data_IF_575086855983
#
_entry.id   IF_575086855983
#
_cell.length_a   1.000
_cell.length_b   1.000
_cell.length_c   1.000
_cell.angle_alpha   90.00
_cell.angle_beta   90.00
_cell.angle_gamma   90.00
#
_symmetry.space_group_name_H-M   'P 1'
#
loop_
_entity.id
_entity.type
_entity.pdbx_description
1 polymer ?
#
# COMPACT_ATOMS: atom_id res chain seq x y z
N UNK A 1 12.68 1.09 -5.07
CA UNK A 1 11.95 0.86 -5.98
C UNK A 1 11.06 2.59 -6.35
N UNK A 2 10.05 2.08 -6.15
CA UNK A 2 9.10 3.37 -5.55
C UNK A 2 8.98 4.17 -4.63
N UNK A 3 10.01 4.66 -3.78
CA UNK A 3 10.23 5.27 -2.69
C UNK A 3 10.74 6.92 -3.07
N UNK A 4 11.95 6.71 -4.15
CA UNK A 4 12.24 8.11 -5.42
C UNK A 4 10.75 8.45 -5.57
N UNK A 5 9.87 7.97 -6.50
CA UNK A 5 8.81 8.43 -6.91
C UNK A 5 7.80 9.23 -5.71
N UNK A 6 7.35 7.93 -4.84
CA UNK A 6 6.59 8.47 -3.60
C UNK A 6 7.01 9.82 -3.66
N UNK A 7 8.77 10.02 -3.19
CA UNK A 7 9.16 11.03 -2.18
C UNK A 7 8.94 12.38 -3.22
N UNK A 8 8.90 12.26 -4.08
CA UNK A 8 8.77 13.14 -5.56
C UNK A 8 6.94 13.55 -5.57
N UNK A 9 6.73 12.61 -5.01
CA UNK A 9 4.49 13.12 -5.05
C UNK A 9 4.21 14.00 -4.43
N UNK A 10 5.20 13.11 -2.82
CA UNK A 10 4.74 13.72 -1.85
C UNK A 10 5.42 15.51 -1.45
N UNK A 11 6.50 16.02 -2.57
CA UNK A 11 7.00 17.11 -2.43
C UNK A 11 6.42 17.75 -3.38
N UNK A 12 5.51 17.37 -4.69
CA UNK A 12 4.20 18.37 -4.98
C UNK A 12 3.03 18.23 -4.50
N UNK A 13 2.65 17.31 -4.24
CA UNK A 13 1.44 17.74 -3.27
C UNK A 13 1.39 18.56 -2.08
N UNK A 14 2.77 18.95 -0.97
CA UNK A 14 2.94 19.62 -0.20
C UNK A 14 3.19 21.19 -0.56
N UNK A 15 3.20 21.25 -2.09
CA UNK A 15 3.69 22.41 -2.79
C UNK A 15 2.38 22.84 -3.23
N UNK A 16 1.67 22.13 -3.89
CA UNK A 16 0.66 22.10 -4.99
C UNK A 16 -0.76 22.98 -4.12
N UNK A 17 -0.80 21.87 -2.84
CA UNK A 17 -2.04 22.43 -1.76
C UNK A 17 -3.30 22.06 -2.47
N UNK A 18 -3.59 21.78 -3.60
CA UNK A 18 -4.96 21.66 -4.08
C UNK A 18 -5.83 20.32 -3.93
N UNK A 19 -4.94 19.47 -5.19
CA UNK A 19 -5.28 17.96 -5.53
C UNK A 19 -4.19 17.07 -5.21
N UNK A 20 -4.52 15.73 -4.34
CA UNK A 20 -2.88 15.18 -4.81
C UNK A 20 -2.40 14.82 -5.83
N UNK A 21 -1.23 14.64 -6.22
CA UNK A 21 -1.29 14.03 -7.95
C UNK A 21 -1.50 12.89 -7.79
N UNK A 22 -2.09 12.62 -9.00
CA UNK A 22 -3.02 11.16 -9.19
C UNK A 22 -2.28 10.58 -10.55
N UNK A 23 -1.24 9.60 -10.71
CA UNK A 23 -0.61 9.19 -11.40
C UNK A 23 -1.29 8.22 -12.72
N UNK A 24 -2.56 7.86 -12.05
CA UNK A 24 -3.89 7.26 -12.78
C UNK A 24 -4.47 7.87 -13.55
N UNK A 25 -4.87 9.12 -13.58
CA UNK A 25 -5.64 9.98 -14.25
C UNK A 25 -4.60 10.43 -15.23
N UNK A 26 -3.77 11.30 -14.97
CA UNK A 26 -2.83 10.98 -16.18
C UNK A 26 -2.07 10.30 -17.25
N UNK A 27 -2.18 9.36 -16.64
CA UNK A 27 -2.00 7.60 -17.71
C UNK A 27 -2.80 7.27 -18.69
N UNK A 28 -4.50 7.45 -18.16
CA UNK A 28 -5.69 7.37 -18.51
C UNK A 28 -5.41 8.40 -19.55
N UNK A 29 -5.35 9.50 -19.81
CA UNK A 29 -5.50 10.58 -20.66
C UNK A 29 -3.97 10.14 -22.03
N UNK A 30 -3.19 9.55 -21.43
CA UNK A 30 -2.56 8.69 -23.03
C UNK A 30 -2.68 7.40 -23.24
N UNK A 31 -3.47 6.67 -22.58
CA UNK A 31 -4.49 5.61 -23.27
C UNK A 31 -6.04 5.91 -23.99
N UNK A 32 -5.87 6.41 -25.62
CA UNK A 32 -6.91 6.86 -26.04
C UNK A 32 -7.42 5.29 -26.23
N UNK A 33 -7.18 4.62 -26.11
CA UNK A 33 -8.03 3.30 -26.30
C UNK A 33 -8.56 2.59 -25.43
N UNK A 34 -8.57 3.14 -24.25
CA UNK A 34 -8.51 2.54 -22.87
C UNK A 34 -8.88 1.46 -21.96
N UNK A 35 -7.86 0.67 -22.29
CA UNK A 35 -7.35 -0.69 -22.79
C UNK A 35 -6.95 -1.02 -21.18
N UNK A 36 -6.04 0.13 -20.08
CA UNK A 36 -5.30 0.41 -19.13
C UNK A 36 -4.18 -0.39 -19.02
N UNK A 37 -3.93 0.01 -20.64
CA UNK A 37 -2.29 -0.16 -20.53
C UNK A 37 -1.82 0.68 -21.55
N UNK A 38 -0.46 0.80 -21.51
CA UNK A 38 0.77 1.97 -22.65
C UNK A 38 1.35 0.80 -23.20
N UNK A 39 1.85 0.95 -24.37
CA UNK A 39 3.25 0.85 -24.66
C UNK A 39 4.30 1.02 -23.75
N UNK A 40 5.17 0.17 -23.84
CA UNK A 40 6.32 0.44 -23.11
C UNK A 40 7.35 1.75 -23.06
N UNK A 41 6.92 2.15 -24.08
CA UNK A 41 7.74 3.65 -24.61
C UNK A 41 6.91 4.79 -24.44
N UNK A 42 5.75 4.42 -24.20
CA UNK A 42 4.95 5.75 -24.07
C UNK A 42 5.13 5.72 -22.10
N UNK A 43 5.23 4.47 -21.83
CA UNK A 43 5.49 4.96 -20.27
C UNK A 43 6.46 4.85 -19.98
N UNK A 44 7.51 4.92 -20.28
CA UNK A 44 8.43 5.19 -20.29
C UNK A 44 8.75 6.65 -20.70
N UNK A 45 8.43 7.46 -21.77
CA UNK A 45 8.55 9.03 -21.52
C UNK A 45 7.75 9.39 -20.66
N UNK A 46 6.53 9.05 -20.18
CA UNK A 46 6.02 9.13 -18.90
C UNK A 46 6.74 9.31 -17.87
N UNK A 47 7.19 8.43 -17.72
CA UNK A 47 8.06 8.15 -16.35
C UNK A 47 9.39 9.62 -16.66
N UNK A 48 9.83 9.56 -17.63
CA UNK A 48 10.99 10.33 -17.80
C UNK A 48 10.46 11.95 -18.35
N UNK A 49 9.59 12.28 -18.54
CA UNK A 49 9.27 13.54 -19.02
C UNK A 49 7.63 14.21 -18.80
N UNK A 50 7.77 13.41 -17.13
CA UNK A 50 6.40 14.05 -16.33
C UNK A 50 6.57 15.17 -15.95
N UNK A 51 6.11 16.38 -16.91
CA UNK A 51 6.27 17.95 -16.71
C UNK A 51 5.51 18.28 -15.39
N UNK A 52 4.30 17.69 -14.66
CA UNK A 52 4.46 17.70 -13.41
C UNK A 52 4.93 17.39 -12.10
N UNK A 53 5.86 16.21 -12.68
CA UNK A 53 6.35 15.41 -11.01
C UNK A 53 7.48 14.56 -11.57
N UNK A 54 8.70 15.30 -11.31
CA UNK A 54 10.04 14.90 -11.65
C UNK A 54 10.31 13.73 -10.78
N UNK A 55 10.22 12.55 -11.50
CA UNK A 55 10.69 11.38 -10.39
C UNK A 55 11.68 11.31 -9.90
N UNK A 56 12.85 11.88 -10.74
CA UNK A 56 14.09 11.91 -10.72
C UNK A 56 14.57 10.21 -10.76
N UNK A 57 14.65 9.24 -11.75
CA UNK A 57 14.75 8.26 -11.65
C UNK A 57 15.56 8.05 -13.03
N UNK A 58 16.91 7.09 -12.29
CA UNK A 58 17.79 6.64 -13.30
C UNK A 58 17.24 5.74 -14.13
N UNK A 59 17.87 5.78 -15.83
CA UNK A 59 16.85 4.73 -16.66
C UNK A 59 17.55 3.56 -16.38
N UNK A 60 18.09 2.60 -15.64
CA UNK A 60 18.15 1.69 -15.17
C UNK A 60 16.74 1.67 -14.16
N UNK A 61 16.05 2.15 -13.48
CA UNK A 61 15.27 2.59 -12.38
C UNK A 61 14.31 2.50 -13.51
N UNK A 62 13.84 3.13 -14.10
CA UNK A 62 12.90 3.40 -15.02
C UNK A 62 12.79 2.33 -15.85
N UNK A 63 13.61 1.25 -16.62
CA UNK A 63 13.68 0.34 -17.24
C UNK A 63 13.10 -0.72 -16.02
N UNK A 64 13.35 -0.95 -14.90
CA UNK A 64 12.60 -2.08 -14.19
C UNK A 64 11.39 -1.83 -13.79
N UNK A 65 11.09 -0.52 -13.58
CA UNK A 65 9.71 0.14 -13.79
C UNK A 65 8.90 -0.57 -14.77
N UNK A 66 9.25 -0.31 -15.91
CA UNK A 66 8.28 -0.62 -16.74
C UNK A 66 8.53 -2.26 -17.16
N UNK A 67 9.45 -3.19 -16.72
CA UNK A 67 9.86 -4.59 -17.04
C UNK A 67 8.71 -4.84 -16.23
N UNK A 68 9.11 -4.28 -14.45
CA UNK A 68 7.95 -5.02 -13.70
C UNK A 68 6.28 -4.92 -13.91
N UNK A 69 5.84 -3.85 -14.43
CA UNK A 69 4.27 -3.66 -15.35
C UNK A 69 3.77 -4.41 -16.38
N UNK A 70 4.99 -4.66 -17.36
CA UNK A 70 5.18 -5.48 -18.56
C UNK A 70 4.08 -6.84 -18.46
N UNK A 71 3.15 -6.76 -18.84
CA UNK A 71 2.25 -8.00 -19.22
C UNK A 71 2.25 -8.20 -20.80
N UNK A 72 1.96 -9.62 -21.05
CA UNK A 72 1.72 -10.19 -22.51
C UNK A 72 0.02 -10.42 -21.92
N UNK A 73 -1.13 -9.98 -22.68
CA UNK A 73 -2.29 -10.19 -22.62
C UNK A 73 -2.76 -11.51 -23.76
N UNK A 74 -4.15 -11.66 -23.66
CA UNK A 74 -4.53 -12.80 -24.18
C UNK A 74 -5.14 -12.53 -25.94
N UNK A 75 -4.98 -11.79 -25.98
CA UNK A 75 -4.88 -10.69 -27.64
C UNK A 75 -3.97 -10.57 -28.24
N UNK A 76 -2.73 -11.14 -27.45
CA UNK A 76 -1.59 -11.18 -27.75
C UNK A 76 -0.81 -10.26 -28.27
N UNK A 77 -1.49 -8.84 -27.71
CA UNK A 77 -0.55 -7.58 -27.50
C UNK A 77 -0.05 -7.37 -25.50
N UNK A 78 1.26 -6.88 -26.02
CA UNK A 78 1.89 -6.64 -24.92
C UNK A 78 1.79 -5.23 -24.43
N UNK A 79 2.14 -4.57 -23.29
CA UNK A 79 2.23 -3.53 -22.51
C UNK A 79 1.93 -3.58 -21.10
N UNK A 80 2.75 -2.41 -20.55
CA UNK A 80 2.91 -2.10 -19.32
C UNK A 80 1.28 -1.50 -18.82
N UNK A 81 0.94 -2.19 -17.83
CA UNK A 81 -0.43 -2.72 -16.79
C UNK A 81 -0.16 -0.91 -16.12
N UNK A 82 -0.42 -0.51 -16.66
CA UNK A 82 -0.46 1.52 -15.84
C UNK A 82 -1.32 1.31 -14.83
N UNK A 83 -2.39 0.61 -14.26
CA UNK A 83 -3.58 0.64 -13.54
C UNK A 83 -2.59 -0.06 -12.47
N UNK A 84 -2.10 -1.08 -12.37
CA UNK A 84 -1.22 -1.93 -11.47
C UNK A 84 -0.33 -1.39 -10.46
N UNK A 85 -0.02 -0.69 -12.09
CA UNK A 85 1.72 0.60 -11.46
C UNK A 85 0.98 1.49 -10.55
N UNK A 86 0.03 2.74 -11.26
CA UNK A 86 -0.52 3.71 -10.13
C UNK A 86 -1.27 3.19 -8.72
N UNK A 87 -2.25 1.97 -8.45
CA UNK A 87 -1.90 0.83 -7.53
C UNK A 87 -1.37 0.55 -6.52
N UNK A 88 0.24 0.56 -7.40
CA UNK A 88 1.25 0.49 -6.56
C UNK A 88 1.76 1.63 -6.26
N UNK A 89 1.89 2.66 -6.96
CA UNK A 89 2.73 3.91 -6.45
C UNK A 89 1.78 5.02 -5.76
N UNK A 90 0.67 4.87 -5.70
CA UNK A 90 -0.32 5.68 -5.10
C UNK A 90 -1.79 4.95 -4.65
N UNK A 91 -0.92 4.07 -3.95
CA UNK A 91 -2.59 2.99 -2.97
C UNK A 91 -2.95 3.50 -2.08
N UNK A 92 -2.96 4.42 -1.67
CA UNK A 92 -3.99 5.44 -0.51
C UNK A 92 -5.33 6.07 -1.34
N UNK A 93 -4.85 6.35 -2.82
CA UNK A 93 -5.46 6.59 -3.97
C UNK A 93 -6.38 6.02 -4.19
N UNK A 94 -5.94 4.90 -4.41
CA UNK A 94 -6.95 3.72 -5.10
C UNK A 94 -7.10 2.23 -4.22
N UNK A 95 -7.01 2.49 -2.89
CA UNK A 95 -7.29 1.66 -1.96
C UNK A 95 -8.21 2.65 -0.84
N UNK A 96 -9.38 1.85 -0.58
CA UNK A 96 -10.04 2.32 0.58
C UNK A 96 -9.63 1.78 1.63
N UNK A 97 -8.65 1.96 2.51
CA UNK A 97 -8.13 1.62 3.71
C UNK A 97 -9.21 2.00 4.42
N UNK A 98 -10.01 2.65 4.78
CA UNK A 98 -11.35 2.26 5.63
C UNK A 98 -12.00 0.69 5.68
N UNK A 99 -12.11 0.41 4.45
CA UNK A 99 -12.85 -0.58 3.77
C UNK A 99 -11.77 -1.84 4.06
N UNK A 100 -10.44 -2.14 3.99
CA UNK A 100 -9.56 -2.61 4.25
C UNK A 100 -9.28 -2.91 5.65
N UNK A 101 -9.52 -2.18 6.18
CA UNK A 101 -9.47 -1.88 8.05
C UNK A 101 -10.82 -2.60 8.29
N UNK A 102 -11.94 -2.61 8.11
CA UNK A 102 -13.10 -3.25 8.33
C UNK A 102 -13.10 -4.53 7.79
N UNK A 103 -12.65 -5.33 6.66
CA UNK A 103 -12.05 -6.35 6.76
C UNK A 103 -11.52 -7.11 7.27
N UNK A 104 -10.24 -5.99 8.13
CA UNK A 104 -9.63 -6.78 9.05
C UNK A 104 -10.25 -6.76 10.64
N UNK A 105 -10.90 -5.70 10.69
CA UNK A 105 -11.87 -5.60 12.16
C UNK A 105 -12.86 -6.81 11.82
N UNK A 106 -13.04 -7.23 11.24
CA UNK A 106 -14.45 -8.61 11.19
C UNK A 106 -13.20 -9.60 11.24
N UNK A 107 -12.88 -10.19 10.18
CA UNK A 107 -11.71 -10.64 10.63
C UNK A 107 -11.08 -11.16 12.13
N UNK A 108 -10.92 -10.34 13.01
CA UNK A 108 -10.17 -10.59 14.13
C UNK A 108 -11.58 -10.73 15.12
N UNK A 109 -12.51 -9.96 14.69
CA UNK A 109 -14.05 -10.60 15.35
C UNK A 109 -14.43 -11.87 15.10
N UNK A 110 -13.98 -12.30 14.16
CA UNK A 110 -14.72 -13.48 13.61
C UNK A 110 -13.93 -14.86 14.46
N UNK A 111 -12.28 -14.61 15.04
CA UNK A 111 -11.39 -15.15 14.89
C UNK A 111 -12.13 -15.38 16.70
N UNK A 112 -12.50 -14.49 17.64
CA UNK A 112 -13.27 -14.91 19.22
C UNK A 112 -11.88 -14.35 19.91
N UNK A 113 -10.76 -13.85 19.06
CA UNK A 113 -9.22 -13.81 20.27
C UNK A 113 -9.49 -12.87 21.23
N UNK A 114 -8.76 -12.53 21.95
CA UNK A 114 -8.23 -11.39 22.16
C UNK A 114 -7.08 -10.39 21.54
N UNK A 115 -7.30 -9.56 21.32
CA UNK A 115 -6.13 -8.69 20.47
C UNK A 115 -5.13 -8.77 21.39
N UNK A 116 -5.00 -8.86 22.60
CA UNK A 116 -3.37 -9.45 22.68
C UNK A 116 -3.11 -10.75 22.14
N UNK A 117 -3.81 -12.17 22.35
CA UNK A 117 -3.66 -12.93 21.58
C UNK A 117 -3.37 -12.79 19.83
N UNK A 118 -4.31 -12.16 19.66
CA UNK A 118 -4.22 -11.89 17.99
C UNK A 118 -2.44 -11.05 17.29
N UNK A 119 -2.34 -10.20 18.09
CA UNK A 119 -0.67 -9.50 18.78
C UNK A 119 0.43 -10.56 18.62
N UNK A 120 -0.13 -11.65 19.64
CA UNK A 120 1.32 -12.61 19.72
C UNK A 120 1.51 -13.62 18.65
N UNK A 121 0.39 -13.84 18.29
CA UNK A 121 0.08 -14.76 16.82
C UNK A 121 0.83 -13.67 15.36
N UNK A 122 0.60 -12.64 15.82
CA UNK A 122 1.69 -11.64 14.50
C UNK A 122 2.56 -11.61 15.04
N UNK A 123 3.41 -10.91 16.33
CA UNK A 123 5.07 -11.00 16.59
C UNK A 123 5.66 -12.85 16.81
N UNK A 124 6.01 -13.08 15.56
CA UNK A 124 6.19 -14.52 15.34
C UNK A 124 7.96 -14.74 16.39
N UNK A 125 8.54 -13.04 16.38
CA UNK A 125 9.95 -13.18 17.05
C UNK A 125 9.76 -13.13 18.75
N UNK A 126 8.30 -12.24 19.40
CA UNK A 126 8.34 -11.89 20.27
C UNK A 126 8.63 -10.57 20.96
N UNK A 127 9.10 -10.04 19.99
CA UNK A 127 9.73 -8.63 20.60
C UNK A 127 8.92 -7.79 21.09
N UNK A 128 7.57 -7.80 20.53
CA UNK A 128 6.74 -6.70 21.52
C UNK A 128 6.36 -5.98 19.70
N UNK A 129 6.88 -5.84 19.14
CA UNK A 129 6.62 -4.94 17.55
C UNK A 129 6.48 -5.85 16.45
N UNK A 130 5.65 -5.69 15.72
CA UNK A 130 5.51 -6.44 14.27
C UNK A 130 5.89 -5.84 13.50
N UNK A 131 6.61 -6.18 12.67
CA UNK A 131 6.76 -5.99 11.55
C UNK A 131 6.34 -6.09 10.42
N UNK A 132 6.42 -5.27 8.73
CA UNK A 132 5.63 -5.14 7.74
C UNK A 132 5.53 -7.22 7.17
N UNK A 133 6.63 -7.40 7.42
CA UNK A 133 7.02 -9.02 7.25
C UNK A 133 5.77 -10.10 7.86
N UNK A 134 6.03 -9.39 9.33
CA UNK A 134 5.24 -10.44 9.99
C UNK A 134 3.57 -10.22 9.87
N UNK A 135 3.15 -9.06 9.31
CA UNK A 135 1.76 -8.87 9.38
C UNK A 135 1.39 -9.17 8.22
N UNK A 136 2.55 -9.08 7.33
CA UNK A 136 1.79 -9.91 6.09
C UNK A 136 1.61 -11.27 5.81
N UNK A 137 2.52 -11.92 6.87
CA UNK A 137 2.29 -13.46 6.83
C UNK A 137 0.92 -13.88 7.77
N UNK A 138 1.01 -13.20 9.02
CA UNK A 138 -0.17 -13.61 9.71
C UNK A 138 -1.33 -12.89 9.18
N UNK A 139 -1.83 -12.15 8.29
CA UNK A 139 -2.90 -12.00 7.51
C UNK A 139 -2.92 -13.18 6.55
N UNK A 140 -2.12 -13.62 5.96
CA UNK A 140 -2.25 -15.01 4.93
C UNK A 140 -2.51 -16.18 5.75
N UNK A 141 -2.23 -15.83 7.11
CA UNK A 141 -2.28 -17.17 7.92
C UNK A 141 -3.81 -17.03 8.15
N UNK A 142 -4.44 -16.36 8.58
CA UNK A 142 -5.79 -15.57 9.13
C UNK A 142 -6.27 -15.75 8.36
N UNK A 143 -6.45 -16.41 6.66
CA UNK A 143 -7.36 -16.29 5.16
C UNK A 143 -7.69 -15.00 4.74
N UNK A 144 -7.15 -13.65 4.90
CA UNK A 144 -6.54 -12.69 4.20
C UNK A 144 -5.41 -12.32 3.81
N UNK A 145 -5.53 -12.67 2.37
CA UNK A 145 -4.08 -12.56 1.83
C UNK A 145 -4.10 -11.05 1.48
N UNK A 146 -3.19 -10.34 1.76
CA UNK A 146 -2.70 -8.98 1.35
C UNK A 146 -1.58 -8.78 0.56
N UNK A 147 -1.74 -7.46 -0.58
CA UNK A 147 -0.55 -7.46 -1.83
C UNK A 147 0.45 -6.37 -0.87
N UNK A 148 1.56 -5.97 -1.37
CA UNK A 148 2.27 -4.85 -0.69
C UNK A 148 1.47 -3.89 -1.10
N UNK A 149 0.94 -3.60 -1.55
CA UNK A 149 0.28 -2.07 -1.89
C UNK A 149 -0.91 -1.72 -0.76
N UNK A 150 -1.66 -3.05 -0.41
CA UNK A 150 -2.75 -3.04 0.50
C UNK A 150 -2.02 -2.80 2.18
N UNK A 151 -1.02 -3.50 2.72
CA UNK A 151 -0.56 -3.76 3.49
C UNK A 151 0.13 -2.55 3.46
N UNK A 152 0.79 -2.09 3.04
CA UNK A 152 1.66 -0.54 3.19
C UNK A 152 0.70 0.63 3.00
N UNK A 153 -0.69 0.95 3.03
CA UNK A 153 -1.85 1.57 3.48
C UNK A 153 -2.15 1.34 4.33
N UNK A 154 -2.09 0.29 4.62
CA UNK A 154 -2.94 -0.33 6.53
C UNK A 154 -1.70 0.59 7.53
N UNK A 155 -0.86 -0.27 7.36
CA UNK A 155 0.87 0.25 7.60
C UNK A 155 0.85 2.18 7.91
N UNK A 156 0.63 2.94 6.65
CA UNK A 156 0.62 4.27 6.78
C UNK A 156 -0.40 4.78 7.94
N UNK A 157 -1.49 4.40 7.94
CA UNK A 157 -2.45 4.32 9.12
C UNK A 157 -2.42 4.07 10.39
N UNK A 158 -1.42 2.88 10.63
CA UNK A 158 -1.52 1.68 11.46
C UNK A 158 0.07 2.52 12.53
N UNK A 159 0.96 2.81 11.48
CA UNK A 159 2.33 3.21 12.52
C UNK A 159 2.71 4.85 12.24
N UNK A 160 1.73 5.36 13.63
CA UNK A 160 2.04 6.57 13.99
C UNK A 160 3.30 7.33 14.08
N UNK A 161 4.21 6.62 14.90
CA UNK A 161 5.47 7.16 14.80
C UNK A 161 6.82 6.96 13.35
N UNK A 162 6.15 6.19 12.87
CA UNK A 162 6.69 6.16 11.31
C UNK A 162 8.11 5.45 11.48
N UNK A 163 8.21 4.69 12.26
CA UNK A 163 9.33 3.54 12.40
C UNK A 163 9.45 2.34 11.81
N UNK A 164 8.03 2.41 10.89
CA UNK A 164 8.01 1.61 9.72
C UNK A 164 7.85 -0.18 10.24
N UNK A 165 7.36 0.41 11.64
CA UNK A 165 6.69 -1.51 12.32
C UNK A 165 5.39 -0.82 13.34
N UNK A 166 4.51 -1.87 13.87
CA UNK A 166 3.81 -1.43 14.21
C UNK A 166 3.95 -1.78 16.12
N UNK A 167 3.70 -1.09 16.93
CA UNK A 167 3.91 -1.69 18.22
C UNK A 167 2.39 -1.75 18.97
N UNK A 168 2.44 -2.45 19.72
CA UNK A 168 1.00 -3.01 20.54
C UNK A 168 0.14 -1.64 21.01
N UNK A 169 1.07 -1.16 21.13
CA UNK A 169 -0.42 0.31 21.56
C UNK A 169 -1.02 1.06 20.15
N UNK A 170 -0.05 1.15 19.11
CA UNK A 170 -0.87 1.17 17.94
C UNK A 170 -1.31 0.58 17.07
N UNK A 171 -1.25 -0.56 17.38
CA UNK A 171 -1.82 -1.41 17.15
C UNK A 171 -3.49 -1.62 17.67
N UNK A 172 -3.92 -1.41 18.80
CA UNK A 172 -4.95 -1.26 19.81
C UNK A 172 -5.57 0.00 19.73
N UNK A 173 -5.00 1.08 19.12
CA UNK A 173 -5.50 2.58 18.95
C UNK A 173 -5.85 1.81 17.34
N UNK A 174 -5.19 1.45 16.52
CA UNK A 174 -5.61 1.91 15.24
C UNK A 174 -7.31 0.93 15.43
N UNK A 175 -7.48 -0.04 15.97
CA UNK A 175 -8.59 -1.30 15.84
C UNK A 175 -9.39 -0.65 16.94
N UNK A 176 -9.40 0.87 17.31
CA UNK A 176 -10.38 1.63 18.50
C UNK A 176 -10.86 0.52 19.06
N UNK A 177 -9.60 -0.08 19.65
CA UNK A 177 -9.57 -0.09 21.24
C UNK A 177 -9.48 0.67 22.41
N UNK A 178 -9.83 0.89 23.31
CA UNK A 178 -9.76 1.78 24.33
C UNK A 178 -8.61 0.95 25.38
N UNK A 179 -8.14 1.08 26.39
CA UNK A 179 -7.28 0.51 27.11
C UNK A 179 -8.34 0.24 28.08
N UNK A 180 -9.78 -0.94 27.86
CA UNK A 180 -10.38 -0.99 28.73
C UNK A 180 -10.45 -2.46 28.44
N UNK A 181 -9.71 -4.01 28.98
CA UNK A 181 -10.41 -4.55 29.70
C UNK A 181 -9.90 -4.81 31.30
N UNK A 182 -10.30 -3.65 32.03
CA UNK A 182 -9.86 -3.53 33.21
C UNK A 182 -10.52 -4.88 33.42
N UNK A 183 -9.56 -5.82 33.76
CA UNK A 183 -9.61 -6.91 35.06
C UNK A 183 -10.11 -7.23 36.00
N UNK A 184 -11.48 -6.62 35.86
CA UNK A 184 -12.40 -6.40 37.03
C UNK A 184 -13.50 -8.08 37.55
N UNK A 185 -12.14 -8.88 37.56
CA UNK A 185 -13.14 -9.90 38.52
C UNK A 185 -11.79 -10.39 39.63
N UNK A 186 -12.39 -9.87 40.95
CA UNK A 186 -12.06 -10.12 42.18
C UNK A 186 -12.74 -11.38 42.53
N UNK A 187 -11.81 -12.45 43.03
CA UNK A 187 -11.65 -13.00 44.22
C UNK A 187 -10.60 -14.10 44.73
#
# INVERSE_FOLDING_TARGET
MGDAMRKAIAAYDKRSGEQPYNALEFLKQLDRKKRLRLPPWAFKTFLAENSIVDFRLKEKEVAAVVAHFECQYDDGDAGVDYEQFARWLQPSLHYDVAELHDQLKHLFKKTKLKWRDIFKEMDADGNGIVTRLEFKEALRELGMPVTDAQLRCLMDEYDTDGDGKMAYDEFLRALGQDKDDSDGTET
#
